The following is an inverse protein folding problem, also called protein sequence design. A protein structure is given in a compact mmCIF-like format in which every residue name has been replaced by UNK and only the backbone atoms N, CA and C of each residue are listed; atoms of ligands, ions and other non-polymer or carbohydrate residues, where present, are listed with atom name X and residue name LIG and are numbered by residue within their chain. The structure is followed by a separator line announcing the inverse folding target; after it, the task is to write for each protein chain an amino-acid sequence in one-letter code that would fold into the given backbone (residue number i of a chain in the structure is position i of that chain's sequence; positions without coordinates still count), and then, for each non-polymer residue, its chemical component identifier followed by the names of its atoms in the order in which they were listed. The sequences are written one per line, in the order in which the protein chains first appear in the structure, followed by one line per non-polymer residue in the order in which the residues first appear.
data_IF_391165381664
#
_entry.id   IF_391165381664
#
_cell.length_a   1.000
_cell.length_b   1.000
_cell.length_c   1.000
_cell.angle_alpha   90.00
_cell.angle_beta   90.00
_cell.angle_gamma   90.00
#
_symmetry.space_group_name_H-M   'P 1'
#
loop_
_entity.id
_entity.type
_entity.pdbx_description
1 polymer ?
#
# COMPACT_ATOMS: atom_id res chain seq x y z
N UNK A 1 7.03 21.48 -4.81
CA UNK A 1 6.26 20.42 -4.94
C UNK A 1 7.15 19.44 -6.08
N UNK A 2 8.05 18.10 -5.45
CA UNK A 2 8.91 18.23 -6.12
C UNK A 2 8.40 16.87 -7.01
N UNK A 3 8.15 16.71 -8.36
CA UNK A 3 7.97 15.24 -8.99
C UNK A 3 8.99 14.18 -8.80
N UNK A 4 8.09 13.22 -8.03
CA UNK A 4 8.96 11.96 -8.23
C UNK A 4 9.47 11.48 -9.27
N UNK A 5 10.81 10.83 -9.14
CA UNK A 5 11.86 10.85 -10.31
C UNK A 5 10.92 9.13 -10.22
N UNK A 6 10.83 8.39 -11.58
CA UNK A 6 10.45 6.81 -12.08
C UNK A 6 11.12 5.92 -10.94
N UNK A 7 12.56 6.04 -10.71
CA UNK A 7 12.98 5.50 -9.98
C UNK A 7 12.45 5.57 -8.72
N UNK A 8 12.11 6.72 -7.72
CA UNK A 8 11.69 6.81 -6.55
C UNK A 8 10.36 6.31 -6.85
N UNK A 9 9.25 6.56 -8.36
CA UNK A 9 7.92 5.87 -7.86
C UNK A 9 8.12 4.18 -8.01
N UNK A 10 8.67 3.93 -8.32
CA UNK A 10 9.24 1.98 -8.65
C UNK A 10 9.59 1.80 -7.36
N UNK A 11 10.53 2.26 -6.37
CA UNK A 11 10.79 1.71 -5.22
C UNK A 11 9.99 2.51 -3.96
N UNK A 12 8.83 3.28 -4.01
CA UNK A 12 7.49 3.33 -3.39
C UNK A 12 6.48 2.66 -3.44
N UNK A 13 6.23 2.17 -5.19
CA UNK A 13 5.11 1.25 -5.22
C UNK A 13 5.73 0.28 -4.81
N UNK A 14 7.21 -1.19 -4.61
CA UNK A 14 8.21 -1.82 -3.89
C UNK A 14 7.39 -1.68 -2.77
N UNK A 15 7.58 -0.79 -1.88
CA UNK A 15 7.32 -0.85 -0.56
C UNK A 15 6.09 -0.77 -0.30
N UNK A 16 5.37 -0.03 -0.72
CA UNK A 16 3.97 -0.30 -0.20
C UNK A 16 3.40 -1.82 -1.16
N UNK A 17 3.77 -2.16 -1.56
CA UNK A 17 3.27 -3.50 -2.13
C UNK A 17 3.47 -4.61 -1.07
N UNK A 18 5.02 -4.47 -0.50
CA UNK A 18 5.32 -4.98 -0.05
C UNK A 18 4.58 -4.93 1.58
N UNK A 19 4.65 -3.51 2.21
CA UNK A 19 3.34 -3.64 3.10
C UNK A 19 2.10 -4.22 2.85
N UNK A 20 1.51 -4.31 2.14
CA UNK A 20 0.65 -5.05 1.78
C UNK A 20 0.39 -6.61 1.82
N UNK A 21 1.40 -6.83 1.41
CA UNK A 21 1.81 -8.60 1.70
C UNK A 21 2.16 -8.85 3.34
N UNK A 22 2.88 -7.90 4.27
CA UNK A 22 3.22 -8.06 5.85
C UNK A 22 1.71 -7.88 5.87
N UNK A 23 1.20 -7.16 5.57
CA UNK A 23 -0.05 -7.18 6.36
C UNK A 23 -1.27 -7.79 6.57
N UNK A 24 -1.62 -8.42 5.40
CA UNK A 24 -2.29 -9.85 4.51
C UNK A 24 -1.36 -10.95 5.39
N UNK A 25 -0.44 -11.08 5.75
CA UNK A 25 0.03 -12.30 6.17
C UNK A 25 -0.17 -12.29 7.85
N UNK A 26 -0.16 -10.91 8.47
CA UNK A 26 -0.60 -10.73 9.36
C UNK A 26 -1.97 -10.83 9.66
N UNK A 27 -2.72 -10.59 9.19
CA UNK A 27 -4.35 -10.98 8.96
C UNK A 27 -4.78 -12.95 8.94
N UNK A 28 -3.60 -13.04 8.32
CA UNK A 28 -4.06 -14.87 8.63
C UNK A 28 -3.69 -15.48 9.86
N UNK A 29 -2.74 -14.60 10.63
CA UNK A 29 -2.23 -15.41 11.79
C UNK A 29 -3.66 -15.95 12.90
N UNK A 30 -3.28 -16.83 13.54
CA UNK A 30 -4.34 -16.71 14.47
C UNK A 30 -4.28 -15.43 15.65
N UNK A 31 -5.57 -15.66 16.36
CA UNK A 31 -5.51 -14.06 17.01
C UNK A 31 -7.08 -14.45 17.02
N UNK A 32 -7.77 -13.07 17.70
CA UNK A 32 -8.96 -13.01 18.15
C UNK A 32 -9.94 -12.56 17.11
N UNK A 33 -11.57 -12.50 17.10
CA UNK A 33 -11.98 -11.55 16.15
C UNK A 33 -12.02 -10.60 15.91
N UNK A 34 -11.65 -9.44 17.21
CA UNK A 34 -11.01 -8.23 17.57
C UNK A 34 -9.59 -7.82 16.70
N UNK A 35 -9.06 -8.47 16.77
CA UNK A 35 -7.27 -8.39 16.44
C UNK A 35 -7.72 -8.83 15.07
N UNK A 36 -8.11 -9.67 14.31
CA UNK A 36 -8.46 -9.98 12.70
C UNK A 36 -9.11 -8.96 12.06
N UNK A 37 -10.18 -7.96 12.47
CA UNK A 37 -10.99 -6.58 12.59
C UNK A 37 -10.26 -5.36 12.25
N UNK A 38 -8.93 -5.61 13.26
CA UNK A 38 -8.47 -4.19 13.07
C UNK A 38 -6.91 -4.61 12.51
N UNK A 39 -6.60 -5.98 12.03
CA UNK A 39 -5.73 -5.86 10.59
C UNK A 39 -6.33 -5.99 9.88
N UNK A 40 -7.50 -6.09 9.29
CA UNK A 40 -8.45 -6.08 7.83
C UNK A 40 -8.22 -4.87 7.75
N UNK A 41 -8.44 -3.71 8.67
CA UNK A 41 -8.79 -2.09 8.46
C UNK A 41 -7.16 -2.10 8.00
N UNK A 42 -6.20 -2.13 8.78
CA UNK A 42 -5.02 -1.67 8.58
C UNK A 42 -4.33 -2.58 7.26
N UNK A 43 -4.80 -3.55 6.68
CA UNK A 43 -4.88 -3.75 5.49
C UNK A 43 -5.32 -2.45 4.31
N UNK A 44 -6.32 -2.71 4.69
CA UNK A 44 -7.24 -1.44 3.62
C UNK A 44 -6.71 -0.45 3.60
N UNK A 45 -6.63 0.36 4.81
CA UNK A 45 -5.51 1.52 4.70
C UNK A 45 -4.66 1.55 3.56
N UNK A 46 -3.95 0.75 4.28
CA UNK A 46 -1.83 0.39 3.23
C UNK A 46 -2.72 -0.12 1.23
N UNK A 47 -3.91 -0.54 1.45
CA UNK A 47 -4.27 -0.78 0.33
C UNK A 47 -4.61 0.18 -0.84
N UNK A 48 -5.58 1.03 0.24
CA UNK A 48 -6.08 2.49 -0.77
C UNK A 48 -4.75 3.64 -0.86
N UNK A 49 -3.59 3.41 0.12
CA UNK A 49 -1.79 4.38 0.12
C UNK A 49 -1.77 3.46 -1.49
N UNK A 50 -1.79 2.24 -1.65
CA UNK A 50 -0.86 1.94 -2.43
C UNK A 50 -1.76 2.20 -4.11
N UNK A 51 -3.27 1.98 -3.96
CA UNK A 51 -4.27 2.62 -5.31
C UNK A 51 -3.66 4.28 -5.66
N UNK A 52 -4.21 4.90 -4.41
CA UNK A 52 -3.71 6.27 -4.78
C UNK A 52 -1.88 6.31 -5.81
N UNK A 53 -1.23 6.31 -4.62
CA UNK A 53 0.67 5.94 -5.52
C UNK A 53 -0.04 5.43 -7.16
N UNK A 54 -0.86 4.58 -7.36
CA UNK A 54 -0.30 4.39 -8.83
C UNK A 54 -1.62 5.58 -9.31
N UNK A 55 -2.63 5.85 -9.04
CA UNK A 55 -3.05 6.85 -9.44
C UNK A 55 -2.35 7.96 -10.04
N UNK A 56 -1.69 8.44 -8.95
CA UNK A 56 -0.85 9.48 -8.47
C UNK A 56 0.46 9.36 -10.00
N UNK A 57 0.85 7.98 -10.73
CA UNK A 57 1.46 7.79 -11.92
C UNK A 57 1.13 8.27 -12.82
N UNK A 58 -0.32 8.46 -12.97
CA UNK A 58 -1.14 8.85 -14.86
C UNK A 58 -1.27 10.73 -14.47
N UNK A 59 -0.98 10.92 -12.90
CA UNK A 59 -0.67 12.49 -13.20
C UNK A 59 1.08 12.73 -13.70
N UNK A 60 1.55 11.88 -12.81
CA UNK A 60 3.52 12.21 -14.05
C UNK A 60 3.23 11.46 -15.50
N UNK A 61 2.84 10.90 -15.89
CA UNK A 61 3.09 10.43 -16.88
C UNK A 61 2.08 10.44 -17.91
N UNK A 62 0.77 11.57 -17.74
CA UNK A 62 -0.58 11.90 -18.71
C UNK A 62 -0.09 13.61 -18.98
N UNK A 63 1.07 14.17 -19.08
CA UNK A 63 1.32 15.40 -19.59
C UNK A 63 1.80 15.35 -21.40
#
# INVERSE_FOLDING_TARGET
MGTMTEEQWKAEQRRLSAAVTRKRNQAKRPGTLATKLALKEEVKVVETALRAHKLNYYVLTGA
#
